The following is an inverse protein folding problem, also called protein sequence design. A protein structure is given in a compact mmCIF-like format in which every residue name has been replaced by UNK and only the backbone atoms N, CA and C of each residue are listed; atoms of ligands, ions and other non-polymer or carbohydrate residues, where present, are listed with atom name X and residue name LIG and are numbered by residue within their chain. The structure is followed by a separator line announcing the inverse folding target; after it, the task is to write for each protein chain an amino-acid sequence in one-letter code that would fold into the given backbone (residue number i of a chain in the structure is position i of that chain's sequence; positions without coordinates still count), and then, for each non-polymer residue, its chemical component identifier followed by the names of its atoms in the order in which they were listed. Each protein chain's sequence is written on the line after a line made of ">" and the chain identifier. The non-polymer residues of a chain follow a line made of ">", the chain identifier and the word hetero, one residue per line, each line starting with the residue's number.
data_IF_675301417401
#
_entry.id   IF_675301417401
#
_cell.length_a   1.000
_cell.length_b   1.000
_cell.length_c   1.000
_cell.angle_alpha   90.00
_cell.angle_beta   90.00
_cell.angle_gamma   90.00
#
_symmetry.space_group_name_H-M   'P 1'
#
loop_
_entity.id
_entity.type
_entity.pdbx_description
1 polymer ?
#
# COMPACT_ATOMS: atom_id res chain seq x y z
N UNK A 1 -0.31 -67.94 30.05
CA UNK A 1 1.55 -67.09 29.63
C UNK A 1 1.50 -65.97 28.09
N UNK A 2 0.77 -67.04 27.27
CA UNK A 2 0.57 -65.92 26.42
C UNK A 2 -0.77 -64.79 26.30
N UNK A 3 -1.21 -64.51 26.63
CA UNK A 3 -2.18 -64.01 27.04
C UNK A 3 -2.07 -62.53 27.56
N UNK A 4 -1.28 -62.67 28.67
CA UNK A 4 -0.71 -61.69 29.43
C UNK A 4 0.66 -60.87 28.60
N UNK A 5 1.16 -61.91 27.88
CA UNK A 5 1.86 -61.31 26.99
C UNK A 5 1.89 -60.35 26.19
N UNK A 6 0.74 -60.67 25.20
CA UNK A 6 -0.47 -59.92 24.55
C UNK A 6 -1.15 -58.51 25.22
N UNK A 7 -1.43 -58.84 26.23
CA UNK A 7 -1.82 -57.23 27.36
C UNK A 7 -0.86 -56.39 27.25
N UNK A 8 0.23 -56.70 27.67
CA UNK A 8 1.73 -56.33 27.62
C UNK A 8 2.23 -55.55 26.57
N UNK A 9 2.47 -56.18 25.77
CA UNK A 9 2.57 -55.37 24.56
C UNK A 9 1.61 -54.33 23.88
N UNK A 10 0.22 -54.66 23.88
CA UNK A 10 -0.83 -53.89 23.49
C UNK A 10 -0.64 -52.42 24.38
N UNK A 11 -0.42 -52.10 25.96
CA UNK A 11 -0.26 -51.47 26.95
C UNK A 11 0.99 -50.36 26.28
N UNK A 12 2.05 -51.39 25.93
CA UNK A 12 3.42 -50.35 25.33
C UNK A 12 3.19 -49.48 24.35
N UNK A 13 2.41 -49.90 23.50
CA UNK A 13 1.87 -49.78 22.08
C UNK A 13 0.89 -48.46 22.38
N UNK A 14 0.33 -48.65 23.34
CA UNK A 14 -1.02 -47.20 23.74
C UNK A 14 -0.16 -46.46 24.04
N UNK A 15 0.52 -46.75 25.42
CA UNK A 15 1.59 -45.97 25.71
C UNK A 15 2.32 -45.55 24.99
N UNK A 16 3.36 -45.75 23.98
CA UNK A 16 3.64 -45.48 23.47
C UNK A 16 3.33 -43.60 22.13
N UNK A 17 1.83 -44.48 21.78
CA UNK A 17 1.06 -43.21 21.14
C UNK A 17 0.55 -42.45 21.93
N UNK A 18 0.32 -42.40 22.87
CA UNK A 18 0.02 -41.76 23.73
C UNK A 18 1.47 -40.67 24.14
N UNK A 19 2.56 -40.80 23.92
CA UNK A 19 3.86 -40.54 24.24
C UNK A 19 4.14 -39.82 23.06
N UNK A 20 3.93 -39.98 21.70
CA UNK A 20 4.01 -39.39 20.64
C UNK A 20 3.11 -38.46 20.40
N UNK A 21 1.66 -38.39 20.78
CA UNK A 21 0.71 -37.28 20.79
C UNK A 21 0.71 -36.30 21.38
N UNK A 22 1.42 -36.59 22.67
CA UNK A 22 1.96 -35.48 24.11
C UNK A 22 2.95 -34.75 23.17
N UNK A 23 4.36 -35.28 22.59
CA UNK A 23 5.61 -35.09 21.95
C UNK A 23 4.92 -33.61 21.10
N UNK A 24 4.58 -34.03 20.33
CA UNK A 24 3.72 -33.50 19.44
C UNK A 24 2.90 -32.42 19.25
N UNK A 25 1.69 -32.66 20.41
CA UNK A 25 1.31 -31.39 21.16
C UNK A 25 2.10 -30.33 21.93
N UNK A 26 2.63 -30.92 22.62
CA UNK A 26 4.12 -30.12 23.34
C UNK A 26 4.98 -29.06 21.89
N UNK A 27 5.39 -29.71 20.74
CA UNK A 27 5.93 -29.02 19.98
C UNK A 27 4.82 -27.72 19.40
N UNK A 28 3.55 -28.47 19.07
CA UNK A 28 2.39 -27.52 18.32
C UNK A 28 2.53 -26.14 19.03
N UNK A 29 2.01 -26.57 20.94
CA UNK A 29 2.08 -25.26 21.54
C UNK A 29 3.18 -24.98 21.30
N UNK A 30 5.17 -25.13 21.95
CA UNK A 30 5.79 -24.41 21.73
C UNK A 30 5.96 -23.23 20.18
N UNK A 31 5.73 -24.35 19.12
CA UNK A 31 5.41 -23.18 18.13
C UNK A 31 4.40 -21.82 18.18
N UNK A 32 3.66 -22.23 18.23
CA UNK A 32 2.09 -21.30 18.63
C UNK A 32 2.75 -19.81 19.49
N UNK A 33 3.12 -20.43 20.66
CA UNK A 33 3.72 -19.71 21.78
C UNK A 33 4.48 -18.56 20.83
N UNK A 34 5.70 -19.22 20.51
CA UNK A 34 6.66 -18.74 19.52
C UNK A 34 6.52 -17.58 18.38
N UNK A 35 5.63 -18.24 17.51
CA UNK A 35 4.67 -17.59 16.39
C UNK A 35 4.02 -16.10 17.22
N UNK A 36 3.25 -16.44 18.50
CA UNK A 36 2.58 -15.08 18.72
C UNK A 36 3.64 -14.11 19.43
N UNK A 37 4.68 -14.59 20.02
CA UNK A 37 6.00 -13.40 20.40
C UNK A 37 6.52 -13.08 19.52
N UNK A 38 6.70 -13.08 18.31
CA UNK A 38 7.53 -12.75 16.86
C UNK A 38 6.16 -11.93 16.19
N UNK A 39 4.96 -12.13 16.39
CA UNK A 39 3.99 -11.72 16.04
C UNK A 39 3.60 -10.13 16.83
N UNK A 40 3.48 -10.47 18.64
CA UNK A 40 3.98 -9.33 19.06
C UNK A 40 4.90 -8.22 18.81
N UNK A 41 6.34 -9.02 18.48
CA UNK A 41 7.43 -8.21 18.72
C UNK A 41 7.55 -6.99 17.20
N UNK A 42 6.98 -8.26 16.16
CA UNK A 42 6.43 -7.31 14.90
C UNK A 42 5.94 -6.30 15.22
N UNK A 43 4.61 -6.54 15.38
CA UNK A 43 3.59 -5.44 16.05
C UNK A 43 4.51 -3.85 16.76
N UNK A 44 5.26 -4.27 17.49
CA UNK A 44 5.88 -3.00 18.27
C UNK A 44 6.67 -2.39 17.33
N UNK A 45 7.31 -3.37 16.53
CA UNK A 45 8.67 -2.50 15.59
C UNK A 45 7.82 -1.56 14.53
N UNK A 46 6.41 -2.48 13.91
CA UNK A 46 5.46 -1.13 12.64
C UNK A 46 5.30 0.04 14.12
N UNK A 47 4.68 -0.07 14.94
CA UNK A 47 4.30 0.79 15.61
C UNK A 47 4.99 2.03 15.69
N UNK A 48 6.03 1.75 16.50
CA UNK A 48 7.50 2.51 16.56
C UNK A 48 8.67 3.23 15.42
N UNK A 49 8.22 2.16 14.39
CA UNK A 49 8.34 3.07 12.63
C UNK A 49 7.44 3.76 12.53
N UNK A 50 6.15 3.75 12.30
CA UNK A 50 5.15 4.76 12.34
C UNK A 50 3.38 4.50 12.81
N UNK A 51 3.21 5.56 13.30
CA UNK A 51 1.44 5.37 13.74
C UNK A 51 0.65 5.42 12.25
N UNK A 52 0.83 5.80 11.44
CA UNK A 52 0.29 5.93 9.88
C UNK A 52 -0.21 4.55 9.42
N UNK A 53 -0.86 4.16 8.82
CA UNK A 53 -2.05 3.28 8.48
C UNK A 53 -3.28 3.74 7.21
N UNK A 54 -2.74 3.49 5.69
CA UNK A 54 -3.16 3.21 4.91
C UNK A 54 -4.39 2.41 4.46
N UNK A 55 -4.36 1.27 5.05
CA UNK A 55 -5.15 0.46 4.57
C UNK A 55 -7.00 0.76 4.10
N UNK A 56 -7.36 1.57 5.60
CA UNK A 56 -8.87 1.22 5.50
C UNK A 56 -8.98 2.52 4.27
N UNK A 57 -7.99 2.89 4.14
CA UNK A 57 -7.90 4.39 3.25
C UNK A 57 -8.03 3.91 1.48
N UNK A 58 -7.41 2.80 1.56
CA UNK A 58 -7.36 2.40 0.01
C UNK A 58 -8.55 1.22 -0.06
N UNK A 59 -8.82 0.73 1.01
CA UNK A 59 -10.23 0.26 0.88
C UNK A 59 -11.24 0.99 0.33
N UNK A 60 -11.49 1.59 1.57
CA UNK A 60 -12.78 3.25 0.78
C UNK A 60 -12.57 3.61 -0.50
N UNK A 61 -11.34 3.65 -0.81
CA UNK A 61 -11.29 4.53 -2.40
C UNK A 61 -11.94 2.81 -3.35
N UNK A 62 -11.54 2.24 -3.15
CA UNK A 62 -11.57 0.73 -3.30
C UNK A 62 -13.23 0.98 -4.12
N UNK A 63 -13.98 0.72 -2.87
CA UNK A 63 -15.68 0.34 -2.74
C UNK A 63 -16.18 1.53 -2.94
N UNK A 64 -15.92 2.54 -2.86
CA UNK A 64 -16.32 3.85 -3.69
C UNK A 64 -15.93 4.61 -4.92
N UNK A 65 -15.05 3.75 -5.67
CA UNK A 65 -15.08 4.05 -7.10
C UNK A 65 -16.32 3.30 -7.75
N UNK A 66 -16.73 4.34 -8.94
CA UNK A 66 -17.60 3.46 -9.91
C UNK A 66 -16.51 2.14 -11.02
N UNK A 67 -17.11 1.42 -11.15
CA UNK A 67 -17.27 0.45 -11.51
C UNK A 67 -16.62 0.85 -13.04
N UNK A 68 -15.68 -0.39 -13.26
CA UNK A 68 -14.83 -0.01 -15.09
C UNK A 68 -14.24 1.47 -15.25
N UNK A 69 -14.44 2.24 -13.86
CA UNK A 69 -13.19 3.72 -14.57
C UNK A 69 -12.13 3.39 -13.63
N UNK A 70 -11.36 4.43 -14.71
CA UNK A 70 -9.67 4.37 -14.21
C UNK A 70 -8.92 3.86 -14.52
N UNK A 71 -9.50 2.63 -15.26
CA UNK A 71 -8.54 1.14 -16.04
C UNK A 71 -8.09 1.58 -17.40
N UNK A 72 -7.95 3.20 -17.70
CA UNK A 72 -7.27 3.67 -19.12
C UNK A 72 -6.24 3.51 -18.23
N UNK A 73 -4.87 3.67 -16.92
CA UNK A 73 -4.26 4.15 -16.73
C UNK A 73 -3.31 3.00 -17.12
N UNK A 74 -3.92 2.05 -16.82
CA UNK A 74 -3.08 0.64 -16.48
C UNK A 74 -2.52 0.27 -17.99
N UNK A 75 -3.28 0.76 -19.50
CA UNK A 75 -2.98 0.72 -20.59
C UNK A 75 -1.87 1.67 -21.02
N UNK A 76 -1.98 2.98 -20.10
CA UNK A 76 -0.93 4.10 -20.51
C UNK A 76 0.91 3.62 -20.58
N UNK A 77 1.15 3.94 -21.79
CA UNK A 77 2.76 3.09 -22.32
C UNK A 77 3.53 3.94 -21.28
N UNK A 78 3.26 5.23 -20.69
CA UNK A 78 4.03 5.54 -19.60
C UNK A 78 4.01 4.65 -18.15
N UNK A 79 3.26 4.62 -17.85
CA UNK A 79 2.38 3.69 -17.07
C UNK A 79 3.18 2.17 -17.34
N UNK A 80 2.73 1.40 -17.81
CA UNK A 80 3.40 0.28 -18.63
C UNK A 80 4.70 0.44 -18.67
N UNK A 81 5.38 0.86 -19.08
CA UNK A 81 6.79 1.49 -19.00
C UNK A 81 7.11 1.33 -17.90
N UNK A 82 6.80 2.40 -17.42
CA UNK A 82 6.94 2.39 -15.31
C UNK A 82 7.24 1.12 -14.74
N UNK A 83 5.76 0.49 -14.20
CA UNK A 83 5.94 -0.52 -14.38
C UNK A 83 6.84 -1.98 -14.33
N UNK A 84 6.95 -2.06 -16.36
CA UNK A 84 7.55 -3.04 -16.32
C UNK A 84 9.18 -2.74 -16.75
N UNK A 85 9.88 -1.76 -16.90
CA UNK A 85 11.21 -1.21 -16.68
C UNK A 85 11.76 -1.48 -16.11
N UNK A 86 13.40 -2.47 -15.82
CA UNK A 86 14.24 -2.44 -14.79
C UNK A 86 14.27 -0.54 -13.96
N UNK A 87 15.97 -1.04 -13.88
CA UNK A 87 16.00 0.10 -13.00
C UNK A 87 16.16 1.74 -13.48
N UNK A 88 15.76 1.53 -14.99
CA UNK A 88 15.91 2.90 -15.55
C UNK A 88 14.81 3.58 -15.27
N UNK A 89 13.54 3.63 -14.83
CA UNK A 89 12.29 4.01 -14.50
C UNK A 89 12.00 3.84 -13.26
N UNK A 90 12.82 5.08 -12.41
CA UNK A 90 12.78 4.53 -10.70
C UNK A 90 11.19 5.50 -10.23
N UNK A 91 11.02 6.63 -11.58
CA UNK A 91 9.50 7.71 -10.59
C UNK A 91 8.82 7.62 -12.10
N UNK A 92 7.20 8.34 -11.64
CA UNK A 92 6.64 8.60 -12.55
C UNK A 92 5.55 9.02 -11.90
N UNK A 93 5.71 10.73 -12.70
CA UNK A 93 4.79 11.90 -12.04
C UNK A 93 3.52 11.54 -12.72
N UNK A 94 2.00 11.31 -12.03
CA UNK A 94 1.01 11.75 -12.04
C UNK A 94 0.27 12.83 -12.01
N UNK A 95 0.24 13.65 -13.22
CA UNK A 95 -0.25 15.23 -12.98
C UNK A 95 -1.61 15.65 -13.02
N UNK A 96 -2.94 15.87 -12.09
CA UNK A 96 -3.96 16.42 -12.33
C UNK A 96 -4.45 17.27 -11.68
N UNK A 97 -5.51 17.97 -12.74
CA UNK A 97 -5.89 18.87 -11.74
C UNK A 97 -7.33 18.57 -10.34
N UNK A 98 -7.40 19.52 -9.44
CA UNK A 98 -8.58 18.99 -8.21
C UNK A 98 -9.78 18.58 -8.85
N UNK A 99 -10.07 17.26 -8.57
CA UNK A 99 -11.53 17.16 -8.50
C UNK A 99 -11.41 15.68 -9.77
N UNK A 100 -10.36 15.55 -10.70
CA UNK A 100 -10.32 14.63 -11.24
C UNK A 100 -10.25 13.46 -10.90
N UNK A 101 -9.74 12.98 -10.00
CA UNK A 101 -10.04 11.54 -9.67
C UNK A 101 -8.81 10.84 -9.37
N UNK A 102 -7.59 11.98 -9.12
CA UNK A 102 -6.19 11.29 -9.17
C UNK A 102 -6.52 10.44 -7.71
N UNK A 103 -6.62 10.37 -6.74
CA UNK A 103 -7.08 9.16 -5.90
C UNK A 103 -7.35 7.90 -6.31
N UNK A 104 -8.93 8.41 -6.92
CA UNK A 104 -9.20 6.54 -7.54
C UNK A 104 -8.29 5.96 -8.48
N UNK A 105 -7.47 6.79 -9.54
CA UNK A 105 -6.68 6.10 -10.48
C UNK A 105 -5.32 5.81 -9.41
N UNK A 106 -4.84 6.42 -8.36
CA UNK A 106 -3.80 5.70 -7.79
C UNK A 106 -4.64 4.24 -6.40
N UNK A 107 -5.96 4.39 -6.24
CA UNK A 107 -6.25 3.21 -5.76
C UNK A 107 -6.41 1.58 -7.13
N UNK A 108 -6.53 2.23 -8.41
CA UNK A 108 -6.48 1.42 -9.19
C UNK A 108 -5.29 0.82 -9.30
N UNK A 109 -4.07 1.68 -9.77
CA UNK A 109 -2.37 1.48 -9.42
C UNK A 109 -2.31 0.53 -8.73
N UNK A 110 -2.43 0.94 -7.15
CA UNK A 110 -1.88 -0.27 -6.19
C UNK A 110 -2.96 -1.29 -6.43
N UNK A 111 -3.78 -1.35 -6.57
CA UNK A 111 -4.65 -3.03 -6.97
C UNK A 111 -4.08 -3.77 -7.75
N UNK A 112 -3.72 -2.98 -8.75
CA UNK A 112 -3.10 -3.70 -10.25
C UNK A 112 -1.38 -4.15 -9.72
N UNK A 113 -0.66 -3.49 -8.76
CA UNK A 113 0.82 -3.90 -8.08
C UNK A 113 0.71 -4.63 -7.29
N UNK A 114 -0.72 -4.82 -6.57
CA UNK A 114 -0.53 -5.86 -5.36
C UNK A 114 -0.85 -7.21 -6.25
N UNK A 115 -2.31 -7.33 -7.25
CA UNK A 115 -2.11 -8.21 -8.46
C UNK A 115 -0.60 -8.86 -8.56
N UNK A 116 -0.11 -7.74 -9.27
CA UNK A 116 1.36 -8.56 -9.57
C UNK A 116 2.39 -8.83 -8.68
N UNK A 117 2.16 -8.11 -7.73
CA UNK A 117 3.46 -8.96 -6.23
C UNK A 117 2.62 -10.18 -6.55
N UNK A 118 1.86 -10.76 -6.25
CA UNK A 118 1.43 -12.01 -5.87
C UNK A 118 1.45 -13.49 -6.96
N UNK A 119 1.23 -12.45 -8.01
CA UNK A 119 2.22 -13.54 -9.10
C UNK A 119 3.56 -13.74 -9.15
N UNK A 120 4.63 -12.55 -9.31
CA UNK A 120 5.89 -12.72 -9.64
C UNK A 120 6.07 -12.85 -7.41
N UNK A 121 7.59 -13.47 -7.70
CA UNK A 121 8.29 -13.93 -6.36
C UNK A 121 8.73 -12.02 -5.90
N UNK A 122 8.81 -12.25 -4.57
CA UNK A 122 9.56 -10.84 -3.71
C UNK A 122 9.39 -9.98 -4.19
N UNK A 123 8.47 -9.22 -5.18
CA UNK A 123 7.89 -7.59 -5.01
C UNK A 123 7.33 -7.30 -4.08
N UNK A 124 7.56 -6.25 -3.72
CA UNK A 124 6.69 -5.52 -2.76
C UNK A 124 6.16 -4.12 -2.88
N UNK A 125 4.69 -3.83 -2.57
CA UNK A 125 3.94 -2.58 -2.75
C UNK A 125 3.80 -1.90 -1.36
N UNK A 126 4.26 -0.38 -1.60
CA UNK A 126 4.05 0.32 -0.29
C UNK A 126 2.85 1.41 -0.82
N UNK A 127 2.58 1.80 -0.17
CA UNK A 127 1.58 3.22 -0.82
C UNK A 127 1.23 4.25 0.72
N UNK A 128 0.87 5.66 0.25
CA UNK A 128 0.63 6.65 1.16
C UNK A 128 -0.19 7.23 0.80
N UNK A 129 -1.14 8.39 1.48
CA UNK A 129 -2.10 8.95 1.18
C UNK A 129 -1.82 10.46 1.83
N UNK A 130 -1.34 11.10 1.02
CA UNK A 130 -1.15 12.59 1.80
C UNK A 130 -2.21 13.01 2.06
N UNK A 131 -2.47 13.77 3.26
CA UNK A 131 -3.91 14.75 3.44
C UNK A 131 -3.91 15.26 4.75
N UNK A 132 -4.24 16.64 4.25
CA UNK A 132 -3.61 17.50 5.41
C UNK A 132 -4.97 17.64 6.76
N UNK A 133 -5.39 17.42 6.26
CA UNK A 133 -7.32 17.03 6.82
C UNK A 133 -6.77 16.43 7.88
N UNK A 134 -6.36 15.18 8.10
CA UNK A 134 -6.41 14.35 9.38
C UNK A 134 -5.29 14.36 10.24
N UNK A 135 -3.76 14.64 9.66
CA UNK A 135 -2.89 14.21 10.86
C UNK A 135 -1.99 15.08 10.00
N UNK A 136 -0.79 15.72 10.40
CA UNK A 136 0.32 16.55 10.03
C UNK A 136 1.54 15.95 10.03
N UNK A 137 1.86 14.66 9.65
CA UNK A 137 3.23 13.63 9.46
C UNK A 137 4.46 14.30 8.79
N UNK A 138 5.40 14.16 9.12
CA UNK A 138 6.60 14.63 8.38
C UNK A 138 7.08 13.74 7.55
N UNK A 139 8.00 14.04 6.97
CA UNK A 139 8.99 12.89 5.84
C UNK A 139 9.07 11.71 6.96
N UNK A 140 9.67 11.95 7.95
CA UNK A 140 9.98 10.64 8.86
C UNK A 140 9.16 9.76 8.39
N UNK A 141 7.67 10.16 9.25
CA UNK A 141 6.38 9.33 9.86
C UNK A 141 6.12 8.44 7.91
N UNK A 142 6.16 9.15 6.79
CA UNK A 142 5.94 8.76 5.76
C UNK A 142 6.56 7.61 5.63
N UNK A 143 8.01 8.15 5.34
CA UNK A 143 8.94 6.76 5.16
C UNK A 143 8.60 5.85 6.08
N UNK A 144 8.59 5.72 7.36
CA UNK A 144 8.65 4.86 8.47
C UNK A 144 7.31 4.27 8.18
N UNK A 145 6.25 4.87 7.04
CA UNK A 145 5.15 4.21 6.85
C UNK A 145 5.43 3.05 5.65
N UNK A 146 6.49 3.73 4.76
CA UNK A 146 6.55 2.86 3.78
C UNK A 146 7.40 1.68 4.26
N UNK A 147 8.52 1.53 5.51
CA UNK A 147 9.38 0.65 5.81
C UNK A 147 8.09 -0.52 6.27
N UNK A 148 7.56 0.35 7.63
CA UNK A 148 6.51 -0.98 8.00
C UNK A 148 5.45 -1.94 6.76
N UNK A 149 5.24 -1.01 6.06
CA UNK A 149 4.67 -1.85 5.13
C UNK A 149 5.00 -3.13 4.08
N UNK A 150 6.68 -2.59 4.31
CA UNK A 150 7.88 -3.43 3.61
C UNK A 150 7.65 -4.49 4.67
N UNK A 151 8.18 -4.42 5.84
CA UNK A 151 7.79 -5.31 7.01
C UNK A 151 6.75 -6.51 7.28
N UNK A 152 5.89 -5.66 6.92
CA UNK A 152 4.60 -6.58 6.78
C UNK A 152 4.28 -7.30 5.96
N UNK A 153 4.70 -7.52 4.57
CA UNK A 153 5.41 -8.31 3.54
C UNK A 153 6.09 -9.43 4.24
N UNK A 154 7.00 -9.69 4.95
CA UNK A 154 7.70 -10.40 5.52
C UNK A 154 7.12 -11.65 6.44
N UNK A 155 8.06 -12.99 6.30
CA UNK A 155 7.47 -13.48 7.50
C UNK A 155 8.24 -13.20 8.91
N UNK A 156 9.34 -12.95 8.65
CA UNK A 156 9.94 -12.57 9.74
C UNK A 156 10.98 -10.77 9.65
N UNK A 157 11.36 -10.37 10.84
CA UNK A 157 11.59 -8.55 10.92
C UNK A 157 13.26 -8.86 10.61
N UNK A 158 13.56 -8.50 9.57
CA UNK A 158 14.93 -8.66 9.38
C UNK A 158 16.09 -8.07 10.86
N UNK A 159 17.15 -8.77 11.21
CA UNK A 159 18.01 -8.40 12.30
C UNK A 159 18.27 -7.35 12.79
N UNK A 160 18.86 -6.46 11.83
CA UNK A 160 18.95 -4.89 11.55
C UNK A 160 18.00 -3.76 11.76
N UNK A 161 16.96 -4.73 11.89
CA UNK A 161 15.56 -3.63 12.40
C UNK A 161 15.56 -3.81 13.38
N UNK A 162 15.67 -5.12 14.06
CA UNK A 162 15.39 -5.38 15.11
C UNK A 162 16.35 -5.12 16.51
N UNK A 163 17.97 -5.03 15.65
CA UNK A 163 19.22 -4.22 16.42
C UNK A 163 18.43 -2.71 16.66
N UNK A 164 18.66 -2.36 15.54
CA UNK A 164 17.77 -0.91 15.61
C UNK A 164 16.93 -0.65 16.67
N UNK A 165 15.86 -1.17 16.76
CA UNK A 165 14.81 -1.38 17.71
C UNK A 165 14.66 -1.56 19.01
N UNK A 166 15.70 -2.33 19.47
CA UNK A 166 16.50 -2.96 20.82
C UNK A 166 17.79 -1.64 21.19
N UNK A 167 17.94 -1.20 20.54
CA UNK A 167 19.15 0.14 20.90
C UNK A 167 18.25 0.97 21.08
N UNK A 168 17.02 1.21 20.93
CA UNK A 168 16.00 2.64 20.84
C UNK A 168 14.79 2.08 22.23
N UNK A 169 15.01 0.64 22.78
CA UNK A 169 14.25 0.28 23.42
C UNK A 169 15.40 -0.18 25.26
N UNK A 170 16.51 0.45 25.30
CA UNK A 170 17.39 0.07 26.42
C UNK A 170 17.21 1.69 27.34
N UNK A 171 15.68 2.56 27.15
CA UNK A 171 15.68 3.15 27.83
C UNK A 171 14.35 3.99 27.85
N UNK A 172 14.16 5.17 27.84
CA UNK A 172 13.20 6.05 27.03
C UNK A 172 12.98 5.74 25.51
N UNK A 173 11.43 4.80 25.57
CA UNK A 173 11.10 4.65 23.77
C UNK A 173 11.36 5.87 22.82
N UNK A 174 12.19 5.51 22.00
CA UNK A 174 12.32 7.17 20.67
C UNK A 174 12.14 6.31 19.61
N UNK A 175 11.79 7.25 18.65
CA UNK A 175 11.86 6.87 17.37
C UNK A 175 12.98 6.63 16.69
N UNK A 176 13.15 5.93 16.00
CA UNK A 176 14.52 6.69 15.03
C UNK A 176 14.27 7.50 13.98
N UNK A 177 15.69 8.08 14.03
CA UNK A 177 16.07 9.60 13.37
C UNK A 177 15.83 8.88 11.87
N UNK A 178 15.59 9.93 11.28
CA UNK A 178 15.27 10.09 9.78
C UNK A 178 16.19 9.40 8.68
N UNK A 179 17.40 9.98 9.20
CA UNK A 179 18.54 9.24 8.53
C UNK A 179 18.32 7.41 8.83
N UNK A 180 18.35 7.28 9.80
CA UNK A 180 18.53 5.42 10.09
C UNK A 180 16.92 5.21 9.86
N UNK A 181 15.58 5.64 9.42
CA UNK A 181 14.40 5.20 8.59
C UNK A 181 14.96 4.70 7.44
N UNK A 182 15.54 6.05 6.66
CA UNK A 182 16.40 5.86 5.32
C UNK A 182 17.26 4.33 4.94
N UNK A 183 18.26 3.99 5.95
CA UNK A 183 19.03 3.06 6.03
C UNK A 183 18.36 2.12 6.00
N UNK A 184 17.10 1.76 7.20
CA UNK A 184 16.82 0.50 7.39
C UNK A 184 15.92 -0.10 6.31
N UNK A 185 15.06 1.06 5.56
CA UNK A 185 14.55 1.08 4.44
C UNK A 185 14.83 0.66 3.17
N UNK A 186 16.24 1.08 3.14
CA UNK A 186 17.22 0.92 2.05
C UNK A 186 17.87 -0.73 2.11
N UNK A 187 18.08 -1.31 3.01
CA UNK A 187 18.66 -2.43 3.70
C UNK A 187 17.03 -3.74 3.77
N UNK A 188 15.94 -3.26 3.89
CA UNK A 188 14.54 -3.83 3.70
C UNK A 188 14.08 -4.25 2.30
N UNK A 189 14.34 -2.88 1.49
CA UNK A 189 14.27 -2.90 -0.14
C UNK A 189 15.18 -3.59 -1.05
N UNK A 190 16.52 -3.61 -0.82
CA UNK A 190 17.50 -4.47 -1.19
C UNK A 190 16.66 -6.52 -1.20
N UNK A 191 16.04 -6.81 0.05
CA UNK A 191 15.61 -8.01 0.04
C UNK A 191 14.84 -8.17 -0.75
N UNK A 192 14.00 -7.31 -1.59
CA UNK A 192 13.27 -7.29 -2.60
C UNK A 192 13.71 -7.14 -4.21
N UNK A 193 13.11 -8.11 -5.08
CA UNK A 193 13.91 -7.75 -6.37
C UNK A 193 13.01 -6.57 -7.11
N UNK A 194 11.92 -6.00 -6.41
CA UNK A 194 11.33 -4.85 -6.78
C UNK A 194 10.60 -4.38 -5.54
N UNK A 195 10.63 -2.98 -5.12
CA UNK A 195 9.79 -2.43 -4.51
C UNK A 195 8.94 -1.25 -5.31
N UNK A 196 7.65 -0.92 -5.00
CA UNK A 196 6.80 -0.12 -5.72
C UNK A 196 6.45 1.04 -4.26
N UNK A 197 6.63 1.74 -4.82
CA UNK A 197 5.79 2.85 -3.81
C UNK A 197 4.99 3.76 -4.76
N UNK A 198 3.92 3.89 -4.22
CA UNK A 198 2.56 5.05 -4.23
C UNK A 198 2.27 5.58 -3.25
N UNK A 199 2.32 6.87 -3.72
CA UNK A 199 2.60 8.71 -3.07
C UNK A 199 1.10 9.01 -3.92
N UNK A 200 0.28 9.45 -3.30
CA UNK A 200 -1.20 10.28 -3.60
C UNK A 200 -1.23 11.19 -3.18
N UNK A 201 -1.60 12.04 -3.76
CA UNK A 201 -1.77 13.95 -3.50
C UNK A 201 -0.36 14.45 -3.21
N UNK A 202 0.17 14.03 -3.08
CA UNK A 202 1.80 14.70 -2.66
C UNK A 202 2.09 16.48 -1.96
N UNK A 203 1.44 17.16 -3.16
CA UNK A 203 0.79 18.73 -2.71
C UNK A 203 -0.49 18.68 -1.15
N UNK A 204 -0.64 18.14 -1.35
CA UNK A 204 -1.48 17.67 0.28
C UNK A 204 -0.27 17.46 1.50
N UNK A 205 1.18 17.40 1.30
CA UNK A 205 1.80 16.96 2.89
C UNK A 205 2.03 18.43 3.12
N UNK A 206 1.90 18.34 5.05
CA UNK A 206 1.95 19.39 5.63
C UNK A 206 3.87 19.87 5.75
N UNK A 207 3.97 20.76 5.86
CA UNK A 207 5.31 21.48 6.28
C UNK A 207 5.39 22.11 7.45
N UNK A 208 6.18 21.86 8.18
CA UNK A 208 6.24 22.31 9.77
C UNK A 208 7.66 23.28 9.95
N UNK A 209 7.05 24.61 11.11
CA UNK A 209 8.18 24.94 11.19
C UNK A 209 8.44 26.56 10.58
N UNK A 210 9.04 27.45 11.29
CA UNK A 210 9.61 28.43 10.64
C UNK A 210 10.60 28.19 9.50
N UNK A 211 11.89 26.97 9.49
CA UNK A 211 12.97 27.03 9.33
C UNK A 211 12.46 25.78 8.10
N UNK A 212 11.92 25.82 6.99
CA UNK A 212 11.08 25.17 6.28
C UNK A 212 11.70 24.19 5.43
N UNK A 213 12.13 22.89 6.07
CA UNK A 213 12.35 21.58 4.97
C UNK A 213 11.31 20.88 4.75
N UNK A 214 10.97 21.95 3.35
CA UNK A 214 9.43 21.22 3.01
C UNK A 214 9.38 19.62 2.79
N UNK A 215 8.41 18.75 3.90
CA UNK A 215 7.79 17.83 3.94
C UNK A 215 7.77 16.47 2.61
N UNK A 216 7.55 17.33 1.26
CA UNK A 216 7.22 16.78 0.11
C UNK A 216 8.46 16.60 0.04
N UNK A 217 9.49 17.52 0.07
CA UNK A 217 10.60 17.90 -0.86
C UNK A 217 11.78 16.97 -0.09
N UNK A 218 11.42 16.25 0.75
CA UNK A 218 12.33 15.86 1.79
C UNK A 218 11.89 13.86 1.74
N UNK A 219 10.92 14.00 1.32
CA UNK A 219 10.77 12.50 1.45
C UNK A 219 10.74 12.55 -0.33
N UNK A 220 10.31 13.14 -1.11
CA UNK A 220 11.13 12.50 -2.33
C UNK A 220 12.64 12.59 -2.64
N UNK A 221 13.39 13.49 -1.94
CA UNK A 221 14.82 13.59 -2.32
C UNK A 221 15.54 12.18 -1.25
N UNK A 222 14.59 11.88 -0.32
CA UNK A 222 15.37 10.55 -0.06
C UNK A 222 14.44 9.48 -0.61
N UNK A 223 13.78 9.53 -1.04
CA UNK A 223 13.22 8.46 -2.16
C UNK A 223 14.04 8.02 -3.38
N UNK A 224 14.12 9.56 -3.98
CA UNK A 224 15.27 9.61 -5.05
C UNK A 224 17.02 9.07 -4.76
N UNK A 225 17.28 9.17 -3.42
CA UNK A 225 18.53 8.79 -2.87
C UNK A 225 18.57 7.06 -2.82
N UNK A 226 17.44 6.68 -2.64
CA UNK A 226 17.39 5.02 -2.52
C UNK A 226 18.30 4.31 -3.45
N UNK A 227 18.42 3.51 -3.63
CA UNK A 227 19.09 2.31 -4.99
C UNK A 227 18.27 2.00 -5.82
N UNK A 228 18.49 1.45 -7.16
CA UNK A 228 17.82 0.78 -8.09
C UNK A 228 16.43 -0.02 -7.68
N UNK A 229 16.17 -0.79 -6.70
CA UNK A 229 15.06 -1.54 -6.14
C UNK A 229 14.09 -1.00 -6.12
N UNK A 230 13.91 0.55 -5.86
CA UNK A 230 12.62 1.25 -5.45
C UNK A 230 12.19 2.18 -6.84
N UNK A 231 10.90 1.93 -7.01
CA UNK A 231 10.54 2.20 -8.51
C UNK A 231 8.99 3.32 -7.84
N UNK A 232 8.98 4.40 -7.87
CA UNK A 232 7.85 5.34 -7.11
C UNK A 232 7.11 5.93 -7.94
N UNK A 233 5.88 6.08 -7.63
CA UNK A 233 4.88 6.82 -8.60
C UNK A 233 4.33 7.79 -7.64
N UNK A 234 3.79 9.10 -8.33
CA UNK A 234 3.39 10.21 -7.26
C UNK A 234 2.04 10.60 -8.46
N UNK A 235 0.83 10.98 -7.36
CA UNK A 235 0.36 11.79 -8.03
C UNK A 235 0.30 13.21 -7.21
N UNK A 236 -0.03 14.28 -7.91
CA UNK A 236 -0.60 15.84 -7.42
C UNK A 236 -0.74 16.96 -8.17
N UNK A 237 -1.24 17.76 -7.71
CA UNK A 237 -1.71 19.05 -8.64
C UNK A 237 0.02 19.51 -9.38
N UNK A 238 -0.04 20.26 -10.21
CA UNK A 238 1.02 20.77 -10.87
C UNK A 238 1.92 21.92 -9.98
N UNK A 239 1.57 22.17 -8.77
CA UNK A 239 2.18 22.97 -7.92
C UNK A 239 3.99 22.61 -7.22
N UNK A 240 3.66 20.81 -7.55
CA UNK A 240 4.97 20.62 -6.97
C UNK A 240 5.81 20.20 -8.34
N UNK A 241 5.57 20.91 -10.01
CA UNK A 241 6.01 19.86 -10.52
C UNK A 241 7.83 20.39 -10.72
N UNK A 242 8.16 21.64 -10.20
CA UNK A 242 9.86 21.51 -10.11
C UNK A 242 10.16 20.46 -9.21
N UNK A 243 9.62 19.11 -8.85
CA UNK A 243 10.22 18.21 -8.24
C UNK A 243 10.62 17.39 -9.18
N UNK A 244 10.16 17.55 -10.29
CA UNK A 244 10.03 16.80 -11.37
C UNK A 244 10.27 16.72 -12.91
N UNK A 245 10.83 18.01 -13.51
CA UNK A 245 11.08 18.10 -14.59
C UNK A 245 11.78 17.18 -15.54
N UNK A 246 12.45 16.22 -14.74
CA UNK A 246 13.38 15.17 -15.55
C UNK A 246 12.83 13.49 -15.57
N UNK A 247 11.56 13.86 -15.13
CA UNK A 247 10.41 12.49 -14.48
C UNK A 247 9.22 12.64 -15.91
N UNK A 248 9.08 11.51 -16.33
CA UNK A 248 7.83 11.01 -17.44
C UNK A 248 7.02 11.42 -16.25
N UNK A 249 5.87 12.40 -16.87
CA UNK A 249 4.83 12.64 -16.67
C UNK A 249 3.45 11.84 -17.68
N UNK A 250 2.69 11.81 -17.00
CA UNK A 250 1.24 11.07 -17.00
C UNK A 250 0.31 12.53 -16.39
N UNK A 251 -0.60 12.64 -17.46
CA UNK A 251 -1.59 13.59 -16.94
C UNK A 251 -2.96 12.63 -16.64
N UNK A 252 -3.40 12.87 -15.32
CA UNK A 252 -4.77 12.25 -15.17
C UNK A 252 -5.85 13.30 -16.08
N UNK A 253 -6.59 12.82 -16.57
CA UNK A 253 -8.04 13.47 -17.19
C UNK A 253 -9.18 12.70 -17.18
N UNK A 254 -10.40 13.45 -17.05
CA UNK A 254 -11.00 13.12 -17.21
C UNK A 254 -12.03 11.95 -18.35
N UNK A 255 -11.76 11.32 -18.77
CA UNK A 255 -11.95 10.31 -19.91
C UNK A 255 -13.82 9.83 -20.05
N UNK A 256 -14.02 10.15 -20.98
CA UNK A 256 -15.50 10.43 -21.91
C UNK A 256 -16.07 9.28 -21.12
N UNK A 257 -15.47 8.20 -21.36
CA UNK A 257 -15.61 6.59 -21.02
C UNK A 257 -15.98 6.26 -19.56
N UNK A 258 -14.84 7.05 -18.97
CA UNK A 258 -14.79 6.67 -17.23
C UNK A 258 -16.19 7.61 -16.63
N UNK A 259 -16.17 8.64 -17.33
CA UNK A 259 -17.88 9.70 -16.93
C UNK A 259 -18.89 8.91 -17.27
N UNK A 260 -19.01 8.21 -18.49
CA UNK A 260 -20.32 7.77 -18.85
C UNK A 260 -20.89 6.65 -17.82
N UNK A 261 -19.20 5.26 -17.69
CA UNK A 261 -19.49 4.83 -16.72
C UNK A 261 -20.05 5.01 -15.22
N UNK A 262 -19.20 5.98 -14.66
CA UNK A 262 -19.79 6.81 -13.59
C UNK A 262 -20.76 7.51 -13.60
N UNK A 263 -21.58 8.31 -14.32
CA UNK A 263 -22.83 8.23 -14.55
C UNK A 263 -23.92 7.47 -14.22
N UNK A 264 -23.99 6.67 -14.86
CA UNK A 264 -24.69 4.93 -15.52
C UNK A 264 -24.23 4.34 -13.87
N UNK A 265 -23.07 4.33 -13.27
CA UNK A 265 -23.25 3.48 -11.76
C UNK A 265 -24.06 4.56 -10.74
N UNK A 266 -23.31 6.05 -10.93
CA UNK A 266 -24.36 6.71 -10.23
C UNK A 266 -25.97 6.34 -9.97
N UNK A 267 -26.43 6.54 -11.70
CA UNK A 267 -27.70 6.51 -11.42
C UNK A 267 -28.75 5.55 -10.86
N UNK A 268 -27.83 4.01 -11.31
CA UNK A 268 -28.20 2.84 -10.47
C UNK A 268 -28.00 2.59 -8.77
N UNK A 269 -26.68 3.15 -8.44
CA UNK A 269 -26.60 2.93 -7.06
C UNK A 269 -27.88 3.90 -6.33
N UNK A 270 -28.38 4.34 -6.89
CA UNK A 270 -29.52 5.60 -6.15
C UNK A 270 -30.90 5.21 -6.46
N UNK A 271 -31.71 4.64 -5.36
CA UNK A 271 -32.68 3.72 -5.58
C UNK A 271 -33.61 4.46 -6.17
N UNK A 272 -33.85 5.79 -5.52
CA UNK A 272 -34.90 6.72 -5.79
C UNK A 272 -34.40 7.34 -7.88
N UNK A 273 -33.25 7.49 -8.39
CA UNK A 273 -33.24 7.72 -9.50
C UNK A 273 -34.13 6.81 -10.21
N UNK A 274 -32.92 5.45 -9.72
CA UNK A 274 -33.30 3.96 -10.44
C UNK A 274 -34.32 4.04 -10.99
N UNK A 275 -35.49 3.96 -9.72
CA UNK A 275 -36.92 3.62 -10.06
C UNK A 275 -37.49 4.80 -10.74
N UNK A 276 -37.23 5.83 -11.15
CA UNK A 276 -37.72 7.04 -11.67
C UNK A 276 -36.80 6.98 -13.64
N UNK A 277 -36.12 6.45 -13.66
CA UNK A 277 -35.64 5.65 -15.17
C UNK A 277 -35.86 4.85 -15.75
N UNK A 278 -36.48 3.79 -14.96
CA UNK A 278 -36.75 2.17 -14.83
C UNK A 278 -37.42 2.48 -15.96
N UNK A 279 -36.78 1.50 -17.65
CA UNK A 279 -38.11 1.98 -18.85
C UNK A 279 -37.82 3.00 -19.19
N UNK A 280 -37.13 4.39 -19.05
CA UNK A 280 -37.36 5.32 -19.70
C UNK A 280 -35.59 5.82 -20.32
N UNK A 281 -35.73 4.88 -21.40
CA UNK A 281 -33.84 5.09 -21.90
C UNK A 281 -33.52 5.98 -22.62
N UNK A 282 -35.07 6.72 -23.18
CA UNK A 282 -34.18 8.20 -23.68
C UNK A 282 -33.72 9.56 -22.98
N UNK A 283 -34.32 9.32 -21.24
CA UNK A 283 -34.40 9.85 -20.59
C UNK A 283 -32.71 9.54 -20.03
N UNK A 284 -32.25 8.41 -19.87
CA UNK A 284 -31.43 8.00 -19.43
C UNK A 284 -30.16 8.57 -20.12
N UNK A 285 -30.21 8.38 -21.11
CA UNK A 285 -29.36 9.15 -22.68
C UNK A 285 -29.41 10.34 -22.33
N UNK A 286 -30.35 11.62 -22.41
CA UNK A 286 -30.36 12.44 -22.48
C UNK A 286 -29.63 12.86 -21.26
N UNK A 287 -29.82 12.56 -19.93
CA UNK A 287 -29.38 13.04 -18.46
C UNK A 287 -27.38 12.51 -18.84
N UNK A 288 -27.08 11.67 -19.83
CA UNK A 288 -25.86 11.43 -19.52
C UNK A 288 -24.91 12.15 -20.57
N UNK A 289 -26.02 12.59 -21.70
CA UNK A 289 -25.33 13.62 -22.72
C UNK A 289 -24.69 15.03 -22.35
N UNK A 290 -26.27 15.51 -21.37
CA UNK A 290 -26.21 16.84 -20.63
C UNK A 290 -24.82 16.62 -19.87
N UNK A 291 -25.13 15.70 -18.79
CA UNK A 291 -23.73 15.78 -18.01
C UNK A 291 -22.33 16.10 -18.62
N UNK A 292 -22.34 14.78 -19.32
CA UNK A 292 -20.91 15.35 -20.50
C UNK A 292 -20.45 16.39 -21.12
N UNK A 293 -21.73 17.06 -21.31
CA UNK A 293 -21.37 18.53 -22.47
C UNK A 293 -21.13 19.22 -21.69
N UNK A 294 -21.43 19.59 -20.17
CA UNK A 294 -20.93 20.53 -18.97
C UNK A 294 -19.86 19.89 -18.51
N UNK A 295 -19.42 18.61 -18.32
CA UNK A 295 -17.94 18.11 -18.19
C UNK A 295 -16.85 19.09 -18.98
N UNK A 296 -17.11 18.34 -20.48
CA UNK A 296 -16.06 19.10 -20.96
C UNK A 296 -15.60 20.94 -21.04
N UNK A 297 -16.65 21.24 -20.51
CA UNK A 297 -16.71 23.16 -20.72
C UNK A 297 -15.73 23.42 -19.04
N UNK A 298 -15.84 22.58 -18.03
CA UNK A 298 -14.80 22.92 -16.89
C UNK A 298 -13.53 22.75 -17.14
#
# INVERSE_FOLDING_TARGET
>A
MKEKQTIAQEHLENLNRSLQKLSRSQTDHFQSVRAKEEMKQKKRIEDWLSVLDYTATQNSKVINRATGTGTWVLRDPRYERWKNSGTEASCLWCCGVPGVGKSFITSVIIEDLEAASRSRKNIAVAYIYCDYKNQEPDAKDYLGCILKQLLQRKRSVPDEVKASFAKHHQGKSQRPHISEVVHLLQKVAETFSRVYVVIDALDESVTRGADKDDTSLMMVDKLKGLNKHISFLVTSRDTVGHMFERVPKLTISAHEDDLKAYIENYLWKNDRLAKKLSGREELQQKITDKVLHHAEKM
#
